data_IF_725261872316
#
_entry.id   IF_725261872316
#
_cell.length_a   1.000
_cell.length_b   1.000
_cell.length_c   1.000
_cell.angle_alpha   90.00
_cell.angle_beta   90.00
_cell.angle_gamma   90.00
#
_symmetry.space_group_name_H-M   'P 1'
#
loop_
_entity.id
_entity.type
_entity.pdbx_description
1 polymer ?
#
# COMPACT_ATOMS: atom_id res chain seq x y z
N UNK A 1 -1.56 19.59 0.02
CA UNK A 1 -2.76 18.46 -0.24
C UNK A 1 -2.30 17.74 -0.07
N UNK A 2 -3.00 16.55 0.20
CA UNK A 2 -2.23 15.28 -0.41
C UNK A 2 -3.73 14.78 -1.36
N UNK A 3 -2.81 13.77 -2.44
CA UNK A 3 -3.37 13.86 -3.65
C UNK A 3 -4.78 12.51 -3.14
N UNK A 4 -6.02 13.04 -3.63
CA UNK A 4 -7.11 12.60 -3.58
C UNK A 4 -7.24 11.21 -3.76
N UNK A 5 -6.77 10.72 -4.85
CA UNK A 5 -7.00 9.73 -5.58
C UNK A 5 -6.26 8.56 -4.46
N UNK A 6 -4.68 8.75 -4.18
CA UNK A 6 -4.03 8.05 -2.96
C UNK A 6 -4.90 7.86 -1.56
N UNK A 7 -5.38 8.80 -1.41
CA UNK A 7 -6.42 9.12 0.37
C UNK A 7 -7.15 8.13 0.21
N UNK A 8 -8.14 7.72 -1.10
CA UNK A 8 -9.15 7.08 -1.05
C UNK A 8 -8.46 5.27 -1.10
N UNK A 9 -7.34 5.53 -2.28
CA UNK A 9 -7.02 4.08 -2.82
C UNK A 9 -6.92 3.55 -0.85
N UNK A 10 -6.18 4.15 -0.18
CA UNK A 10 -5.69 3.54 1.35
C UNK A 10 -7.09 3.90 2.26
N UNK A 11 -8.11 4.63 2.13
CA UNK A 11 -9.27 4.75 2.86
C UNK A 11 -9.18 5.55 4.08
N UNK A 12 -8.27 6.54 3.72
CA UNK A 12 -7.76 7.88 4.50
C UNK A 12 -8.62 9.06 4.26
N UNK A 13 -8.77 9.86 5.11
CA UNK A 13 -8.99 11.43 5.05
C UNK A 13 -7.88 12.19 4.46
N UNK A 14 -8.15 13.26 3.50
CA UNK A 14 -7.11 14.13 2.97
C UNK A 14 -6.42 14.63 3.60
N UNK A 15 -7.13 15.03 5.29
CA UNK A 15 -6.08 15.15 6.59
C UNK A 15 -5.55 14.01 7.21
N UNK A 16 -5.44 13.13 6.73
CA UNK A 16 -4.38 12.46 7.52
C UNK A 16 -3.35 12.08 7.89
N UNK A 17 -2.66 12.17 8.74
CA UNK A 17 -1.33 12.06 9.33
C UNK A 17 -0.20 10.42 8.95
N UNK A 18 1.19 10.74 8.97
CA UNK A 18 1.71 9.27 8.49
C UNK A 18 1.39 8.47 9.50
N UNK A 19 1.20 8.79 10.70
CA UNK A 19 0.65 7.36 11.32
C UNK A 19 -0.72 6.80 11.20
N UNK A 20 -1.93 7.59 10.78
CA UNK A 20 -3.02 7.07 10.16
C UNK A 20 -2.67 6.53 8.41
N UNK A 21 -1.94 7.11 7.80
CA UNK A 21 -1.32 6.43 6.35
C UNK A 21 -0.89 5.23 6.48
N UNK A 22 0.12 4.61 7.57
CA UNK A 22 0.33 3.58 7.80
C UNK A 22 -0.13 2.49 8.62
N UNK A 23 -1.21 2.89 9.12
CA UNK A 23 -2.28 1.97 10.07
C UNK A 23 -2.94 1.31 8.67
N UNK A 24 -3.39 2.43 8.12
CA UNK A 24 -4.32 1.75 7.03
C UNK A 24 -3.81 0.99 6.00
N UNK A 25 -2.50 1.37 5.78
CA UNK A 25 -1.82 0.73 4.44
C UNK A 25 -1.34 -1.02 4.93
N UNK A 26 -0.96 -1.47 6.39
CA UNK A 26 -1.14 -2.36 6.93
C UNK A 26 -2.40 -3.14 7.30
N UNK A 27 -3.07 -2.69 7.52
CA UNK A 27 -4.84 -3.13 7.55
C UNK A 27 -5.01 -3.81 5.91
N UNK A 28 -4.99 -2.96 4.63
CA UNK A 28 -5.14 -3.77 3.47
C UNK A 28 -4.27 -4.37 2.98
N UNK A 29 -2.78 -4.63 3.42
CA UNK A 29 -1.64 -5.22 2.87
C UNK A 29 -2.12 -6.67 3.54
N UNK A 30 -3.07 -6.65 4.75
CA UNK A 30 -3.46 -8.16 5.54
C UNK A 30 -4.33 -8.56 5.02
N UNK A 31 -5.25 -7.57 4.33
CA UNK A 31 -6.59 -7.79 3.70
C UNK A 31 -6.47 -8.88 2.20
N UNK A 32 -5.23 -7.97 1.53
CA UNK A 32 -4.59 -8.31 0.13
C UNK A 32 -3.97 -9.35 -0.07
N UNK A 33 -3.29 -9.68 1.11
CA UNK A 33 -2.36 -10.82 1.21
C UNK A 33 -2.40 -12.13 0.24
N UNK A 34 -1.75 -12.19 -0.69
CA UNK A 34 -1.25 -13.35 -1.78
C UNK A 34 -1.43 -14.61 -0.99
N UNK A 35 -1.13 -14.44 0.64
CA UNK A 35 -0.99 -16.26 1.13
C UNK A 35 -2.70 -16.27 1.63
N UNK A 36 -3.88 -15.49 1.61
CA UNK A 36 -4.81 -15.28 2.00
C UNK A 36 -5.63 -15.47 0.56
N UNK A 37 -5.32 -15.24 -0.81
CA UNK A 37 -5.83 -14.56 -1.83
C UNK A 37 -6.49 -15.94 -2.66
N UNK A 38 -7.50 -16.29 -3.22
CA UNK A 38 -7.65 -17.47 -3.32
C UNK A 38 -6.87 -17.23 -5.13
N UNK A 39 -6.02 -18.36 -5.64
CA UNK A 39 -5.65 -18.22 -6.99
C UNK A 39 -6.21 -17.63 -8.20
N UNK A 40 -7.53 -17.79 -8.59
CA UNK A 40 -8.71 -16.60 -9.34
C UNK A 40 -8.01 -15.23 -9.25
N UNK A 41 -7.93 -14.74 -7.63
CA UNK A 41 -7.86 -13.32 -7.24
C UNK A 41 -6.51 -13.22 -7.02
N UNK A 42 -5.43 -13.60 -7.04
CA UNK A 42 -4.18 -13.24 -7.21
C UNK A 42 -3.52 -12.45 -8.06
N UNK A 43 -4.11 -12.19 -9.33
CA UNK A 43 -3.90 -11.59 -10.30
C UNK A 43 -4.25 -9.58 -9.70
N UNK A 44 -5.54 -9.64 -9.63
CA UNK A 44 -6.38 -8.95 -9.25
C UNK A 44 -5.78 -8.29 -7.82
N UNK A 45 -5.71 -9.23 -6.59
CA UNK A 45 -4.63 -8.53 -5.80
C UNK A 45 -3.71 -7.87 -6.13
N UNK A 46 -2.92 -8.53 -6.53
CA UNK A 46 -1.54 -8.25 -7.11
C UNK A 46 -1.56 -6.81 -7.41
N UNK A 47 -2.09 -6.33 -8.34
CA UNK A 47 -2.52 -4.94 -8.63
C UNK A 47 -3.52 -4.40 -7.71
N UNK A 48 -4.41 -4.32 -7.17
CA UNK A 48 -4.56 -3.69 -6.12
C UNK A 48 -3.16 -3.46 -4.98
N UNK A 49 -2.84 -4.11 -4.65
CA UNK A 49 -1.44 -4.29 -3.37
C UNK A 49 -0.14 -3.03 -4.34
N UNK A 50 -0.15 -3.21 -5.51
CA UNK A 50 0.68 -2.49 -6.19
C UNK A 50 0.47 -1.27 -6.13
N UNK A 51 -1.03 -0.70 -6.30
CA UNK A 51 -1.76 0.68 -6.40
C UNK A 51 -1.44 1.26 -4.79
N UNK A 52 -1.55 -0.17 -3.78
CA UNK A 52 -1.60 0.41 -2.35
C UNK A 52 -0.24 0.56 -1.86
N UNK A 53 0.85 0.16 -2.23
CA UNK A 53 1.94 0.24 -2.36
C UNK A 53 2.76 2.06 -2.66
N UNK A 54 2.17 2.02 -4.26
CA UNK A 54 2.50 3.95 -4.77
C UNK A 54 1.58 4.60 -3.92
N UNK A 55 0.02 4.25 -3.54
CA UNK A 55 -0.43 5.64 -2.65
C UNK A 55 0.14 5.59 -1.39
N UNK A 56 0.82 4.67 -0.64
CA UNK A 56 1.11 4.71 0.36
C UNK A 56 2.66 6.06 0.24
N UNK A 57 3.19 5.15 -0.66
CA UNK A 57 4.83 6.03 -1.01
C UNK A 57 4.53 7.38 -1.29
N UNK A 58 3.60 7.51 -2.11
CA UNK A 58 3.27 9.07 -2.12
C UNK A 58 3.00 10.20 -1.75
N UNK A 59 1.75 9.46 -0.76
CA UNK A 59 1.16 9.93 0.79
C UNK A 59 2.27 10.49 1.50
N UNK A 60 3.14 9.41 1.83
CA UNK A 60 4.28 9.36 2.97
C UNK A 60 5.27 10.62 2.25
N UNK A 61 5.64 10.90 1.17
CA UNK A 61 6.46 11.71 -0.06
C UNK A 61 6.09 13.15 0.71
N UNK A 62 4.51 13.20 0.42
CA UNK A 62 4.17 14.52 0.58
C UNK A 62 4.22 14.86 1.71
N UNK A 63 3.90 13.58 2.63
CA UNK A 63 4.12 14.25 4.36
C UNK A 63 5.57 14.22 4.75
N UNK A 64 6.90 13.61 3.93
CA UNK A 64 8.03 13.56 4.44
C UNK A 64 9.15 14.70 3.87
N UNK A 65 8.74 14.69 2.61
CA UNK A 65 9.87 15.97 2.00
C UNK A 65 10.80 15.44 1.33
N UNK A 66 12.03 14.49 1.64
CA UNK A 66 12.52 13.55 0.90
C UNK A 66 13.22 12.34 1.67
N UNK A 67 13.91 11.62 0.85
CA UNK A 67 13.71 9.85 0.39
C UNK A 67 13.97 9.18 1.46
N UNK A 68 13.10 8.10 2.27
CA UNK A 68 13.25 6.73 2.68
C UNK A 68 12.54 6.06 2.04
N UNK A 69 12.36 5.17 0.49
CA UNK A 69 11.89 4.19 0.92
C UNK A 69 13.18 2.88 0.15
N UNK A 70 13.70 2.08 1.52
CA UNK A 70 13.94 0.86 0.91
C UNK A 70 13.43 0.10 0.42
N UNK A 71 13.57 -0.41 -0.83
CA UNK A 71 12.19 -0.99 -1.42
C UNK A 71 12.22 -2.57 0.01
N UNK A 72 11.25 -2.62 0.13
CA UNK A 72 10.73 -4.14 1.14
C UNK A 72 11.02 -5.10 -0.37
N UNK A 73 12.27 -5.53 0.29
CA UNK A 73 12.20 -6.81 -0.86
C UNK A 73 11.16 -7.80 -1.29
N UNK A 74 10.54 -7.90 -2.00
CA UNK A 74 9.45 -9.03 -2.37
C UNK A 74 10.20 -10.05 -2.26
N UNK A 75 10.40 -10.78 -0.87
CA UNK A 75 10.88 -12.02 -0.87
C UNK A 75 9.74 -12.77 -1.58
N UNK A 76 9.11 -12.69 -3.21
CA UNK A 76 8.86 -13.67 -3.77
C UNK A 76 9.65 -14.99 -3.77
N UNK A 77 9.81 -15.64 -1.99
CA UNK A 77 10.13 -16.91 -2.20
C UNK A 77 9.11 -18.15 -3.54
N UNK A 78 9.75 -18.93 -4.19
CA UNK A 78 9.46 -19.46 -5.31
C UNK A 78 8.79 -20.83 -4.26
N UNK A 79 7.48 -20.82 -4.19
CA UNK A 79 7.00 -22.04 -2.96
C UNK A 79 6.31 -23.12 -4.01
N UNK A 80 6.91 -24.08 -5.06
CA UNK A 80 7.06 -25.18 -5.41
C UNK A 80 6.83 -25.10 -7.00
#
# INVERSE_FOLDING_TARGET
MLNRVYCEILGVPATADSRQVKTAYRALVRRYHPDLSAPEDRSANQLRMMQINQAYEQLTLQLRGLPIHRPIQQTTAPAA
#
